data_IF_117588544721
#
_entry.id   IF_117588544721
#
_cell.length_a   1.000
_cell.length_b   1.000
_cell.length_c   1.000
_cell.angle_alpha   90.00
_cell.angle_beta   90.00
_cell.angle_gamma   90.00
#
_symmetry.space_group_name_H-M   'P 1'
#
loop_
_entity.id
_entity.type
_entity.pdbx_description
1 polymer ?
#
# COMPACT_ATOMS: atom_id res chain seq x y z
N UNK A 1 -10.04 4.96 13.13
CA UNK A 1 -8.79 4.22 12.55
C UNK A 1 -8.07 5.56 12.56
N UNK A 2 -6.20 5.97 13.30
CA UNK A 2 -5.51 6.89 13.11
C UNK A 2 -4.57 6.84 11.70
N UNK A 3 -3.95 8.06 12.05
CA UNK A 3 -2.97 7.94 10.90
C UNK A 3 -1.86 7.13 10.95
N UNK A 4 -1.34 7.49 12.21
CA UNK A 4 -0.08 6.65 12.01
C UNK A 4 -0.21 4.78 12.20
N UNK A 5 -1.12 4.70 12.67
CA UNK A 5 -2.08 3.57 12.14
C UNK A 5 -2.17 3.28 10.49
N UNK A 6 -2.37 3.94 9.90
CA UNK A 6 -2.63 3.86 8.64
C UNK A 6 -1.66 4.10 7.91
N UNK A 7 -0.56 5.01 8.33
CA UNK A 7 1.11 4.67 7.96
C UNK A 7 2.17 3.61 8.07
N UNK A 8 1.31 2.92 8.97
CA UNK A 8 1.88 1.58 9.57
C UNK A 8 2.73 1.52 10.69
N UNK A 9 2.47 2.58 11.19
CA UNK A 9 3.23 3.48 12.46
C UNK A 9 3.43 2.99 13.59
N UNK A 10 2.14 1.94 13.91
CA UNK A 10 2.03 1.22 14.92
C UNK A 10 1.96 -0.30 14.83
N UNK A 11 2.34 -1.10 15.92
CA UNK A 11 2.53 -2.33 16.12
C UNK A 11 1.18 -2.69 15.09
N UNK A 12 0.18 -2.88 14.92
CA UNK A 12 -0.96 -3.21 14.37
C UNK A 12 -0.94 -2.63 12.98
N UNK A 13 -0.40 -2.13 12.26
CA UNK A 13 -0.59 -0.99 11.19
C UNK A 13 -0.06 -1.55 10.33
N UNK A 14 -0.64 -2.06 8.80
CA UNK A 14 0.30 -2.76 7.92
C UNK A 14 0.56 -1.72 6.39
N UNK A 15 0.40 -0.80 6.76
CA UNK A 15 0.48 0.58 5.57
C UNK A 15 -0.14 0.02 4.14
N UNK A 16 -1.25 -0.55 4.29
CA UNK A 16 -1.60 -1.05 3.17
C UNK A 16 -2.44 0.16 2.48
N UNK A 17 -3.83 0.68 3.29
CA UNK A 17 -4.09 2.01 2.66
C UNK A 17 -3.35 2.85 2.59
N UNK A 18 -2.11 3.67 3.08
CA UNK A 18 -1.36 4.13 2.77
C UNK A 18 -0.16 4.02 1.37
N UNK A 19 0.11 3.01 1.16
CA UNK A 19 0.99 1.97 0.11
C UNK A 19 -0.16 2.60 -1.29
N UNK A 20 -1.62 2.11 -0.42
CA UNK A 20 -2.55 2.54 -1.74
C UNK A 20 -2.90 3.85 -2.71
N UNK A 21 -2.66 4.65 -1.41
CA UNK A 21 -2.68 6.14 -1.94
C UNK A 21 -1.62 6.68 -2.22
N UNK A 22 -0.47 6.50 -2.06
CA UNK A 22 1.07 6.59 -3.08
C UNK A 22 1.18 6.09 -3.94
N UNK A 23 0.53 4.76 -4.40
CA UNK A 23 0.39 4.17 -5.62
C UNK A 23 -0.78 5.28 -6.27
N UNK A 24 -1.62 5.73 -6.04
CA UNK A 24 -2.66 6.56 -7.22
C UNK A 24 -2.02 8.24 -6.74
N UNK A 25 -1.13 8.39 -6.06
CA UNK A 25 -0.44 9.70 -6.47
C UNK A 25 0.45 9.24 -7.63
N UNK A 26 1.73 7.89 -7.70
CA UNK A 26 2.53 7.93 -8.51
C UNK A 26 1.59 7.91 -10.05
N UNK A 27 0.30 7.52 -10.16
CA UNK A 27 -0.42 7.42 -11.68
C UNK A 27 -0.10 8.93 -11.98
N UNK A 28 -1.33 9.88 -10.94
CA UNK A 28 -1.65 11.14 -11.19
C UNK A 28 -0.52 12.04 -11.67
N UNK A 29 0.76 11.62 -10.85
CA UNK A 29 1.93 12.37 -11.07
C UNK A 29 2.35 12.05 -12.29
N UNK A 30 1.97 11.09 -13.23
CA UNK A 30 2.91 10.54 -14.55
C UNK A 30 1.48 11.21 -15.53
N UNK A 31 0.77 11.14 -14.92
CA UNK A 31 -0.31 11.31 -15.92
C UNK A 31 -0.32 13.07 -16.42
N UNK A 32 -0.75 13.43 -17.84
CA UNK A 32 -0.48 14.71 -18.34
C UNK A 32 -1.09 15.20 -18.48
N UNK A 33 -2.38 14.80 -17.71
CA UNK A 33 -4.04 15.66 -17.50
C UNK A 33 -3.72 16.58 -16.32
N UNK A 34 -2.94 15.98 -15.34
CA UNK A 34 -3.07 16.05 -13.99
C UNK A 34 -1.61 16.93 -14.17
N UNK A 35 -0.46 17.31 -14.65
CA UNK A 35 0.95 17.68 -14.19
C UNK A 35 1.02 18.83 -13.58
N UNK A 36 0.23 19.81 -13.55
CA UNK A 36 0.33 21.29 -12.91
C UNK A 36 -0.74 20.99 -11.92
N UNK A 37 -1.55 20.21 -11.36
CA UNK A 37 -2.35 20.12 -10.09
C UNK A 37 -1.91 19.82 -9.03
N UNK A 38 -2.36 20.48 -7.78
CA UNK A 38 -1.71 19.67 -6.52
C UNK A 38 -2.73 18.57 -6.57
N UNK A 39 -2.00 17.17 -5.91
CA UNK A 39 -3.05 16.37 -5.71
C UNK A 39 -2.62 16.02 -4.35
N UNK A 40 -3.69 16.06 -3.21
CA UNK A 40 -4.15 15.64 -2.05
C UNK A 40 -4.57 14.37 -1.97
N UNK A 41 -4.25 13.39 -1.08
CA UNK A 41 -4.49 12.05 -0.86
C UNK A 41 -5.16 12.43 0.26
N UNK A 42 -6.51 11.64 0.49
CA UNK A 42 -7.64 10.96 1.53
C UNK A 42 -8.05 9.90 1.74
N UNK A 43 -8.36 9.69 2.72
CA UNK A 43 -9.40 8.18 2.82
C UNK A 43 -10.97 9.05 3.58
N UNK A 44 -11.82 8.74 2.62
CA UNK A 44 -13.20 8.66 3.15
C UNK A 44 -14.00 7.61 3.97
N UNK A 45 -13.87 7.81 5.12
CA UNK A 45 -14.58 6.62 5.52
C UNK A 45 -15.84 6.38 5.42
N UNK A 46 -16.96 5.80 4.76
CA UNK A 46 -18.23 5.60 4.33
C UNK A 46 -19.14 5.11 5.94
N UNK A 47 -18.20 4.23 6.32
CA UNK A 47 -18.85 3.22 7.70
C UNK A 47 -18.70 4.42 8.98
N UNK A 48 -19.62 5.15 9.73
CA UNK A 48 -19.80 5.79 10.43
C UNK A 48 -18.81 5.09 12.01
N UNK A 49 -18.01 6.01 12.43
CA UNK A 49 -17.52 5.48 13.64
C UNK A 49 -18.16 5.25 14.67
N UNK A 50 -17.90 5.17 15.86
CA UNK A 50 -18.85 5.02 17.45
C UNK A 50 -19.05 6.25 17.68
N UNK A 51 -18.95 7.17 17.20
CA UNK A 51 -19.42 8.86 17.73
C UNK A 51 -20.70 9.02 16.18
N UNK A 52 -21.24 7.88 15.36
CA UNK A 52 -22.05 8.23 14.05
C UNK A 52 -21.07 8.96 12.97
N UNK A 53 -20.30 9.36 13.40
CA UNK A 53 -19.53 10.59 12.09
C UNK A 53 -18.76 9.20 11.03
N UNK A 54 -18.37 10.19 9.60
CA UNK A 54 -17.97 9.13 8.43
C UNK A 54 -16.57 10.05 8.31
N UNK A 55 -15.57 9.40 9.14
CA UNK A 55 -14.23 10.68 8.80
C UNK A 55 -13.82 10.76 7.93
N UNK A 56 -12.94 11.90 7.29
CA UNK A 56 -12.12 12.15 6.45
C UNK A 56 -10.73 12.75 6.87
N UNK A 57 -9.57 11.41 6.24
CA UNK A 57 -8.23 11.37 6.45
C UNK A 57 -7.56 11.79 5.76
N UNK A 58 -7.37 13.09 5.47
CA UNK A 58 -6.15 13.47 4.83
C UNK A 58 -4.57 12.74 5.35
N UNK A 59 -3.97 12.88 4.18
CA UNK A 59 -2.70 12.43 4.43
C UNK A 59 -1.66 12.57 3.51
N UNK A 60 -0.62 13.31 3.81
CA UNK A 60 0.09 14.19 2.70
C UNK A 60 1.32 13.02 2.16
N UNK A 61 1.26 12.74 1.14
CA UNK A 61 2.68 11.78 0.86
C UNK A 61 3.85 12.65 0.34
N UNK A 62 4.95 11.89 1.07
CA UNK A 62 6.22 12.79 0.82
C UNK A 62 7.18 11.73 -0.35
N UNK A 63 8.38 12.31 -0.96
CA UNK A 63 9.28 11.79 -1.88
C UNK A 63 9.61 10.66 -1.21
N UNK A 64 9.99 10.10 -0.44
CA UNK A 64 10.53 8.94 0.45
C UNK A 64 9.34 8.00 0.26
N UNK A 65 8.40 8.36 0.50
CA UNK A 65 6.73 7.40 0.59
C UNK A 65 6.66 7.01 -1.01
N UNK A 66 6.92 7.71 -2.18
CA UNK A 66 6.64 7.38 -3.45
C UNK A 66 8.01 6.79 -3.88
N UNK A 67 9.35 6.88 -3.51
CA UNK A 67 10.32 6.28 -3.33
C UNK A 67 10.43 4.70 -3.16
N UNK A 68 9.95 5.01 -1.89
CA UNK A 68 9.17 3.43 -1.18
C UNK A 68 8.29 2.13 -1.78
N UNK A 69 7.57 2.92 -2.62
CA UNK A 69 6.71 2.38 -3.28
C UNK A 69 6.79 2.27 -4.73
N UNK A 70 7.81 2.76 -5.33
CA UNK A 70 8.50 2.86 -6.78
C UNK A 70 9.46 1.21 -6.66
N UNK A 71 10.24 1.20 -5.23
CA UNK A 71 10.61 0.39 -5.36
C UNK A 71 10.51 -0.91 -4.91
N UNK A 72 9.41 -1.25 -4.13
CA UNK A 72 8.06 -2.06 -3.86
C UNK A 72 7.99 -3.00 -5.08
N UNK A 73 7.41 -2.20 -5.95
CA UNK A 73 7.12 -2.51 -7.69
C UNK A 73 7.80 -3.08 -8.34
N UNK A 74 9.11 -2.35 -8.13
CA UNK A 74 10.31 -3.03 -9.08
C UNK A 74 10.73 -4.27 -8.34
N UNK A 75 10.66 -4.39 -7.11
CA UNK A 75 10.88 -6.03 -6.38
C UNK A 75 10.27 -7.21 -6.48
N UNK A 76 8.64 -6.16 -7.01
CA UNK A 76 7.42 -7.22 -7.37
C UNK A 76 7.88 -7.71 -8.86
N UNK A 77 8.22 -6.81 -9.69
CA UNK A 77 8.08 -7.24 -11.09
C UNK A 77 9.23 -7.98 -11.32
N UNK A 78 10.69 -8.14 -10.78
CA UNK A 78 11.87 -8.62 -10.45
C UNK A 78 11.76 -9.90 -10.42
N UNK A 79 10.44 -10.15 -9.35
CA UNK A 79 10.14 -11.54 -8.60
C UNK A 79 9.15 -12.43 -9.47
N UNK A 80 8.63 -11.65 -10.32
CA UNK A 80 7.70 -12.40 -11.14
C UNK A 80 8.34 -12.29 -12.89
N UNK A 81 9.14 -11.82 -13.34
CA UNK A 81 9.85 -12.20 -14.43
C UNK A 81 11.11 -13.40 -14.19
N UNK A 82 11.66 -13.22 -12.93
CA UNK A 82 12.08 -14.59 -12.56
C UNK A 82 11.31 -15.53 -12.34
N UNK A 83 10.31 -15.81 -11.85
CA UNK A 83 9.74 -17.04 -11.42
C UNK A 83 9.50 -16.94 -9.84
N UNK A 84 10.46 -16.47 -9.08
CA UNK A 84 10.77 -16.42 -8.15
C UNK A 84 9.37 -16.32 -7.13
N UNK A 85 8.18 -15.50 -7.43
CA UNK A 85 7.17 -15.58 -6.90
C UNK A 85 6.73 -16.98 -6.41
N UNK A 86 6.97 -18.21 -7.15
CA UNK A 86 6.65 -19.41 -7.44
C UNK A 86 7.40 -20.41 -6.86
N UNK A 87 9.11 -19.63 -6.62
CA UNK A 87 9.80 -20.48 -6.14
C UNK A 87 10.24 -20.18 -4.60
N UNK A 88 9.69 -19.12 -4.30
CA UNK A 88 10.31 -18.50 -2.93
C UNK A 88 9.37 -18.40 -1.85
N UNK A 89 9.99 -18.49 -0.54
CA UNK A 89 8.32 -19.04 0.51
C UNK A 89 9.81 -17.67 1.67
N UNK A 90 8.49 -16.79 2.17
CA UNK A 90 8.79 -15.61 3.27
C UNK A 90 8.78 -16.39 4.69
N UNK A 91 10.01 -15.49 5.00
CA UNK A 91 10.28 -16.00 7.11
C UNK A 91 8.89 -16.52 7.59
N UNK A 92 7.65 -16.16 7.49
CA UNK A 92 6.29 -16.74 8.29
C UNK A 92 6.29 -18.56 7.72
N UNK A 93 6.29 -18.88 9.22
CA UNK A 93 6.11 -20.26 8.74
C UNK A 93 4.34 -20.15 8.99
N UNK A 94 3.87 -19.37 9.37
CA UNK A 94 2.25 -19.49 9.41
C UNK A 94 1.67 -18.32 8.12
N UNK A 95 2.63 -18.16 7.12
CA UNK A 95 2.16 -17.77 5.78
C UNK A 95 0.70 -18.38 5.36
N UNK A 96 -0.63 -18.10 5.02
CA UNK A 96 -1.43 -19.05 4.25
C UNK A 96 -0.96 -18.78 2.71
N UNK A 97 0.12 -18.01 2.03
CA UNK A 97 0.19 -18.09 0.82
C UNK A 97 1.26 -18.97 0.55
N UNK A 98 1.79 -19.03 1.22
CA UNK A 98 2.95 -20.15 1.41
C UNK A 98 2.46 -21.73 1.65
N UNK A 99 1.50 -21.64 2.08
CA UNK A 99 0.88 -22.83 2.88
C UNK A 99 0.38 -23.79 1.96
N UNK A 100 -0.93 -22.48 0.67
CA UNK A 100 -0.87 -22.97 -0.19
C UNK A 100 0.00 -23.21 -1.51
N UNK A 101 0.96 -22.67 -1.61
CA UNK A 101 1.84 -23.04 -2.54
C UNK A 101 2.98 -24.52 -2.52
N UNK A 102 2.45 -25.05 -0.76
CA UNK A 102 3.17 -26.35 -0.54
C UNK A 102 1.94 -27.42 -1.04
N UNK A 103 0.97 -27.08 -1.23
CA UNK A 103 -0.15 -28.04 -1.70
C UNK A 103 -0.07 -27.91 -3.72
N UNK A 104 0.26 -27.29 -4.28
CA UNK A 104 0.67 -27.24 -5.75
C UNK A 104 1.91 -27.86 -6.39
N UNK A 105 2.63 -28.15 -5.23
CA UNK A 105 4.19 -28.76 -5.51
C UNK A 105 4.37 -30.30 -4.28
#
# INVERSE_FOLDING_TARGET
MSVNAIKGETKNGNRDYFRQLVFYKILLDNNSKFKNKSIETALVFIKPDDKGRCPIISLPVQKSDLDSVKSEIESLINSVWSGKVLTDYCEDKNCEYCQLRRLIN
#
